data_IF_907227677327
#
_entry.id   IF_907227677327
#
_cell.length_a   1.000
_cell.length_b   1.000
_cell.length_c   1.000
_cell.angle_alpha   90.00
_cell.angle_beta   90.00
_cell.angle_gamma   90.00
#
_symmetry.space_group_name_H-M   'P 1'
#
loop_
_entity.id
_entity.type
_entity.pdbx_description
1 polymer ?
#
# COMPACT_ATOMS: atom_id res chain seq x y z
N UNK A 1 -11.88 -17.48 20.84
CA UNK A 1 -10.71 -17.33 21.10
C UNK A 1 -9.91 -16.82 19.82
N UNK A 2 -9.66 -15.61 19.11
CA UNK A 2 -8.41 -14.86 18.43
C UNK A 2 -8.59 -13.86 19.06
N UNK A 3 -7.55 -13.21 19.26
CA UNK A 3 -7.45 -11.58 19.55
C UNK A 3 -7.33 -11.28 18.16
N UNK A 4 -8.04 -9.56 17.62
CA UNK A 4 -8.47 -9.32 16.25
C UNK A 4 -7.76 -8.00 16.46
N UNK A 5 -6.64 -7.35 15.85
CA UNK A 5 -6.33 -6.30 15.59
C UNK A 5 -6.36 -5.58 13.98
N UNK A 6 -6.87 -4.38 14.21
CA UNK A 6 -6.13 -3.83 12.92
C UNK A 6 -5.49 -2.27 13.24
N UNK A 7 -4.37 -2.03 12.55
CA UNK A 7 -3.34 -0.64 12.34
C UNK A 7 -3.65 -0.55 10.77
N UNK A 8 -4.47 0.67 10.26
CA UNK A 8 -4.40 0.86 9.53
C UNK A 8 -5.58 1.89 8.48
N UNK A 9 -5.40 1.72 7.37
CA UNK A 9 -6.54 2.66 6.76
C UNK A 9 -7.57 1.90 6.54
N UNK A 10 -9.00 2.22 7.04
CA UNK A 10 -9.99 1.78 6.79
C UNK A 10 -11.05 1.23 5.89
N UNK A 11 -11.40 2.98 5.43
CA UNK A 11 -12.08 2.52 3.83
C UNK A 11 -13.10 2.40 3.77
N UNK A 12 -14.48 1.43 4.93
CA UNK A 12 -15.27 1.11 4.81
C UNK A 12 -16.44 1.87 5.83
N UNK A 13 -16.23 3.12 5.70
CA UNK A 13 -17.52 3.98 6.37
C UNK A 13 -16.77 4.34 7.49
N UNK A 14 -17.43 5.75 8.60
CA UNK A 14 -16.86 6.29 9.32
C UNK A 14 -18.12 6.39 10.54
N UNK A 15 -19.22 6.05 10.33
CA UNK A 15 -20.20 6.16 11.25
C UNK A 15 -19.85 4.91 12.48
N UNK A 16 -20.21 5.28 13.70
CA UNK A 16 -19.75 4.33 14.55
C UNK A 16 -20.13 3.08 14.83
N UNK A 17 -21.32 2.39 14.14
CA UNK A 17 -21.22 1.06 13.63
C UNK A 17 -20.85 0.51 12.63
N UNK A 18 -20.21 1.56 11.59
CA UNK A 18 -18.90 1.00 10.53
C UNK A 18 -17.65 0.87 11.20
N UNK A 19 -17.23 1.44 12.45
CA UNK A 19 -15.97 1.02 12.52
C UNK A 19 -15.40 -0.01 12.51
N UNK A 20 -14.42 -0.75 12.70
CA UNK A 20 -13.43 -1.36 12.98
C UNK A 20 -13.86 -2.02 14.11
N UNK A 21 -13.98 -1.32 15.21
CA UNK A 21 -13.95 -1.76 16.98
C UNK A 21 -15.54 -1.91 16.77
N UNK A 22 -16.49 -1.87 15.81
CA UNK A 22 -17.89 -2.43 16.22
C UNK A 22 -17.89 -3.33 15.07
N UNK A 23 -16.78 -3.58 13.96
CA UNK A 23 -16.70 -4.98 13.08
C UNK A 23 -16.13 -6.16 13.30
N UNK A 24 -15.58 -6.16 14.55
CA UNK A 24 -14.69 -7.65 14.91
C UNK A 24 -13.25 -7.33 15.34
N UNK A 25 -13.01 -6.52 15.18
CA UNK A 25 -11.75 -5.88 15.73
C UNK A 25 -11.84 -5.43 17.54
N UNK A 26 -10.69 -5.78 18.38
CA UNK A 26 -10.70 -5.30 19.41
C UNK A 26 -9.68 -4.47 19.75
N UNK A 27 -8.96 -4.57 18.74
CA UNK A 27 -7.90 -3.35 19.36
C UNK A 27 -7.59 -2.60 18.14
N UNK A 28 -7.79 -1.15 17.82
CA UNK A 28 -7.73 -0.94 16.66
C UNK A 28 -7.43 1.00 16.50
N UNK A 29 -6.10 0.97 15.59
CA UNK A 29 -6.01 2.05 14.82
C UNK A 29 -6.00 2.23 13.69
N UNK A 30 -7.41 3.28 13.30
CA UNK A 30 -7.86 3.48 11.78
C UNK A 30 -7.67 4.68 11.16
N UNK A 31 -7.36 4.58 10.18
CA UNK A 31 -7.24 6.04 9.11
C UNK A 31 -8.79 5.58 8.37
N UNK A 32 -9.82 6.60 8.34
CA UNK A 32 -11.19 6.32 7.93
C UNK A 32 -11.63 6.93 6.56
N UNK A 33 -10.69 7.52 6.06
CA UNK A 33 -10.98 8.05 4.76
C UNK A 33 -10.08 7.46 3.87
N UNK A 34 -10.21 7.80 2.74
CA UNK A 34 -9.33 6.77 1.39
C UNK A 34 -8.25 7.10 1.19
N UNK A 35 -7.36 8.02 2.34
CA UNK A 35 -6.21 8.29 2.61
C UNK A 35 -5.74 9.20 3.34
N UNK A 36 -4.53 9.70 3.44
CA UNK A 36 -4.40 10.88 4.71
C UNK A 36 -2.50 11.03 4.29
N UNK A 37 -2.11 12.03 4.45
CA UNK A 37 -0.78 12.44 4.80
C UNK A 37 0.31 11.36 5.57
N UNK A 38 0.92 11.24 4.96
CA UNK A 38 1.82 10.23 5.78
C UNK A 38 3.11 10.89 6.66
N UNK A 39 3.08 12.19 7.23
CA UNK A 39 3.67 12.85 7.95
C UNK A 39 2.48 13.75 9.23
N UNK A 40 1.59 14.11 8.60
CA UNK A 40 1.07 15.01 9.54
C UNK A 40 -0.70 14.11 9.42
N UNK A 41 -1.23 14.70 10.55
CA UNK A 41 -2.93 14.54 10.66
C UNK A 41 -3.67 15.62 9.79
N UNK A 42 -3.54 15.08 8.29
CA UNK A 42 -4.32 16.12 7.43
C UNK A 42 -4.81 15.31 6.54
N UNK A 43 -5.58 16.08 5.62
CA UNK A 43 -6.27 15.44 4.57
C UNK A 43 -5.32 15.94 3.87
N UNK A 44 -5.55 15.03 2.65
CA UNK A 44 -4.69 15.53 1.10
C UNK A 44 -5.78 15.26 0.19
N UNK A 45 -6.82 15.44 0.17
CA UNK A 45 -8.51 15.93 -0.59
C UNK A 45 -9.02 16.72 -0.11
N UNK A 46 -9.33 17.59 -0.63
CA UNK A 46 -10.32 18.86 -0.26
C UNK A 46 -11.96 18.30 0.10
N UNK A 47 -12.15 17.12 -0.40
CA UNK A 47 -13.54 16.62 0.21
C UNK A 47 -13.31 16.81 1.82
N UNK A 48 -12.46 16.18 2.11
CA UNK A 48 -12.04 16.18 3.88
C UNK A 48 -11.88 17.40 4.22
N UNK A 49 -12.71 17.78 5.52
CA UNK A 49 -12.18 18.85 6.60
C UNK A 49 -10.87 18.27 7.31
N UNK A 50 -10.88 17.55 7.82
CA UNK A 50 -9.45 17.12 8.46
C UNK A 50 -9.26 15.12 8.45
N UNK A 51 -8.28 14.82 8.49
CA UNK A 51 -7.79 13.22 8.67
C UNK A 51 -8.79 12.78 9.99
N UNK A 52 -9.37 11.53 9.20
CA UNK A 52 -10.21 11.45 10.59
C UNK A 52 -9.48 9.96 10.69
N UNK A 53 -8.57 10.00 12.34
CA UNK A 53 -8.37 9.09 12.92
C UNK A 53 -9.09 8.44 14.21
N UNK A 54 -9.39 7.33 14.31
CA UNK A 54 -10.01 6.50 14.98
C UNK A 54 -9.24 5.45 16.37
N UNK A 55 -8.74 5.31 17.30
CA UNK A 55 -8.56 4.64 18.21
C UNK A 55 -9.66 3.84 19.11
N UNK A 56 -9.72 2.55 19.07
CA UNK A 56 -10.53 1.36 19.96
C UNK A 56 -12.22 2.19 19.61
N UNK A 57 -12.36 3.02 18.60
CA UNK A 57 -13.79 3.01 17.94
C UNK A 57 -13.40 5.13 18.58
N UNK A 58 -12.89 5.49 19.39
CA UNK A 58 -12.69 6.91 20.00
C UNK A 58 -12.15 8.07 18.75
N UNK A 59 -12.46 9.11 19.03
CA UNK A 59 -11.27 9.78 18.33
C UNK A 59 -9.69 10.32 18.87
N UNK A 60 -8.52 9.96 17.71
CA UNK A 60 -7.26 9.97 17.61
C UNK A 60 -6.55 10.85 17.60
N UNK A 61 -5.46 11.25 17.95
CA UNK A 61 -4.67 12.22 17.54
C UNK A 61 -2.93 11.81 17.22
N UNK A 62 -2.72 11.38 16.39
CA UNK A 62 -1.43 11.16 15.94
C UNK A 62 0.32 11.78 16.59
N UNK A 63 1.00 11.26 16.90
CA UNK A 63 2.03 11.92 17.35
C UNK A 63 2.61 12.84 17.00
N UNK A 64 3.54 13.73 17.00
CA UNK A 64 4.25 14.75 16.19
C UNK A 64 5.42 14.12 15.39
N UNK A 65 5.75 12.91 15.69
CA UNK A 65 6.75 12.49 15.05
C UNK A 65 6.40 11.24 14.16
N UNK A 66 5.31 11.41 14.06
CA UNK A 66 4.48 10.51 13.20
C UNK A 66 4.93 10.27 11.82
N UNK A 67 5.18 8.72 11.13
CA UNK A 67 5.52 8.24 10.04
C UNK A 67 4.21 7.17 10.04
N UNK A 68 3.59 7.27 8.68
CA UNK A 68 2.37 6.70 8.53
C UNK A 68 3.15 4.99 8.67
N UNK A 69 4.09 4.25 7.72
CA UNK A 69 4.36 2.70 7.95
C UNK A 69 4.87 2.60 9.36
N UNK A 70 5.96 3.41 9.47
CA UNK A 70 5.93 3.31 11.29
C UNK A 70 5.19 2.85 11.95
N UNK A 71 4.47 3.87 12.11
CA UNK A 71 3.53 3.98 13.62
C UNK A 71 1.97 2.72 13.54
N UNK A 72 1.70 3.01 11.88
CA UNK A 72 0.87 1.42 11.57
C UNK A 72 1.67 -0.14 12.35
N UNK A 73 2.86 -0.32 12.36
CA UNK A 73 3.54 -1.35 12.48
C UNK A 73 3.58 -1.48 13.72
N UNK A 74 4.12 -0.49 14.49
CA UNK A 74 4.45 0.14 16.28
C UNK A 74 3.11 -0.34 16.75
N UNK A 75 2.09 -0.14 16.12
CA UNK A 75 0.58 -0.10 17.04
C UNK A 75 0.66 -1.61 16.64
N UNK A 76 0.46 -2.44 15.74
CA UNK A 76 0.60 -3.70 15.32
C UNK A 76 1.47 -4.96 16.55
N UNK A 77 2.64 -4.53 16.82
CA UNK A 77 3.54 -4.73 17.22
C UNK A 77 2.89 -4.63 18.44
N UNK A 78 2.62 -3.59 19.06
CA UNK A 78 1.80 -3.19 20.50
C UNK A 78 0.53 -4.30 20.74
N UNK A 79 -0.36 -4.25 19.79
CA UNK A 79 -1.44 -5.10 19.84
C UNK A 79 -1.14 -6.64 20.31
N UNK A 80 -0.41 -7.09 19.07
CA UNK A 80 0.19 -8.45 19.40
C UNK A 80 0.87 -8.43 20.53
N UNK A 81 1.70 -7.71 21.34
CA UNK A 81 2.78 -8.10 22.31
C UNK A 81 1.84 -7.91 23.46
N UNK A 82 0.95 -6.82 23.92
CA UNK A 82 -0.15 -6.92 24.98
C UNK A 82 -1.06 -8.04 25.48
N UNK A 83 -1.22 -9.40 24.23
CA UNK A 83 -1.66 -10.58 24.71
C UNK A 83 -0.48 -11.95 24.53
N UNK A 84 0.60 -11.58 24.60
CA UNK A 84 1.35 -12.87 24.25
C UNK A 84 1.16 -13.69 25.00
N UNK A 85 0.59 -13.52 26.35
CA UNK A 85 1.01 -14.39 27.40
C UNK A 85 -0.51 -15.50 27.82
N UNK A 86 -1.25 -14.61 27.18
CA UNK A 86 -2.56 -15.52 27.92
C UNK A 86 -2.86 -17.01 26.69
N UNK A 87 -2.15 -17.03 25.09
CA UNK A 87 -1.38 -18.56 24.75
C UNK A 87 -2.76 -18.33 23.43
N UNK A 88 -3.75 -17.48 23.58
CA UNK A 88 -4.58 -17.34 22.47
C UNK A 88 -3.89 -16.82 20.94
N UNK A 89 -4.79 -17.70 20.24
CA UNK A 89 -3.88 -16.78 18.55
C UNK A 89 -4.51 -15.44 18.54
N UNK A 90 -3.95 -14.72 17.42
CA UNK A 90 -4.36 -13.42 16.55
C UNK A 90 -4.81 -13.37 15.13
N UNK A 91 -5.58 -12.67 14.73
CA UNK A 91 -6.04 -12.31 13.68
C UNK A 91 -5.32 -10.92 13.89
N UNK A 92 -4.14 -10.43 12.66
CA UNK A 92 -3.87 -8.99 12.64
C UNK A 92 -3.98 -8.58 10.98
N UNK A 93 -4.87 -7.61 10.97
CA UNK A 93 -5.16 -6.99 9.71
C UNK A 93 -4.13 -5.48 9.97
N UNK A 94 -3.48 -5.28 8.89
CA UNK A 94 -2.66 -4.17 8.37
C UNK A 94 -2.65 -3.77 7.18
N UNK A 95 -3.81 -3.01 6.98
CA UNK A 95 -3.94 -1.77 5.73
C UNK A 95 -2.97 -0.97 5.83
N UNK A 96 -2.04 -0.87 5.20
CA UNK A 96 -1.40 0.38 4.73
C UNK A 96 -1.86 1.51 4.10
N UNK A 97 -1.36 2.65 4.40
CA UNK A 97 -1.91 3.73 3.78
C UNK A 97 -0.32 3.59 2.61
N UNK A 98 0.56 3.44 2.55
CA UNK A 98 1.29 3.45 1.51
C UNK A 98 1.10 2.27 0.57
N UNK A 99 1.17 2.52 -0.58
CA UNK A 99 2.37 3.25 -1.38
C UNK A 99 1.22 4.31 -2.15
N UNK A 100 0.31 4.67 -1.29
CA UNK A 100 -0.71 5.58 -2.15
C UNK A 100 -0.52 7.11 -1.69
N UNK A 101 -1.00 8.32 -2.46
CA UNK A 101 -0.73 9.67 -2.57
C UNK A 101 -1.33 10.36 -1.17
N UNK A 102 -0.66 11.15 -0.91
CA UNK A 102 0.67 11.85 -1.46
C UNK A 102 1.64 10.86 -1.73
N UNK A 103 2.20 10.57 -2.40
CA UNK A 103 3.47 9.73 -2.16
C UNK A 103 4.96 10.07 -1.58
N UNK A 104 5.35 9.61 -0.41
CA UNK A 104 5.77 10.12 0.69
C UNK A 104 6.71 9.63 1.64
N UNK A 105 7.99 9.57 1.52
CA UNK A 105 9.18 8.61 2.20
C UNK A 105 10.17 9.54 2.64
N UNK A 106 10.54 8.65 3.95
CA UNK A 106 12.01 9.18 4.49
C UNK A 106 13.35 9.36 3.70
N UNK A 107 14.34 10.57 3.62
CA UNK A 107 14.77 10.71 2.78
C UNK A 107 15.93 9.86 2.33
N UNK A 108 16.46 8.83 3.62
CA UNK A 108 17.36 7.77 3.51
C UNK A 108 16.76 6.85 2.69
N UNK A 109 15.47 6.28 2.49
CA UNK A 109 14.87 5.55 1.41
C UNK A 109 15.08 6.03 0.05
N UNK A 110 14.64 7.55 -0.23
CA UNK A 110 14.55 8.25 -1.41
C UNK A 110 16.04 7.44 -1.97
N UNK A 111 16.84 8.16 -1.39
CA UNK A 111 18.37 8.39 -1.46
C UNK A 111 18.80 6.95 -2.36
N UNK A 112 18.32 6.00 -2.32
CA UNK A 112 18.96 4.48 -2.46
C UNK A 112 17.99 4.32 -4.22
N UNK A 113 17.64 5.39 -4.13
CA UNK A 113 16.59 5.06 -5.88
C UNK A 113 17.23 6.51 -6.65
N UNK A 114 17.58 7.29 -6.27
CA UNK A 114 18.10 8.47 -6.97
C UNK A 114 19.15 8.02 -8.22
N UNK A 115 18.44 8.10 -9.71
CA UNK A 115 19.34 8.08 -10.79
C UNK A 115 18.94 6.46 -10.98
N UNK A 116 17.92 5.75 -10.21
CA UNK A 116 17.63 4.67 -10.85
C UNK A 116 16.95 4.74 -12.30
N UNK A 117 15.74 5.71 -11.97
CA UNK A 117 14.79 5.89 -13.13
C UNK A 117 15.13 7.01 -13.90
N UNK A 118 16.34 7.36 -14.18
CA UNK A 118 16.65 8.46 -15.20
C UNK A 118 16.55 7.52 -16.60
N UNK A 119 16.40 6.55 -16.99
CA UNK A 119 16.27 6.01 -18.36
C UNK A 119 14.79 6.25 -18.82
N UNK A 120 13.40 6.58 -18.15
CA UNK A 120 12.01 6.93 -18.14
C UNK A 120 11.10 5.47 -17.93
N UNK A 121 10.36 5.58 -17.83
CA UNK A 121 8.86 4.88 -18.03
C UNK A 121 9.19 3.37 -19.17
N UNK A 122 9.69 4.28 -20.35
CA UNK A 122 9.37 2.84 -21.52
C UNK A 122 10.54 2.22 -21.13
N UNK A 123 11.63 2.81 -20.93
CA UNK A 123 12.40 1.61 -20.61
C UNK A 123 12.74 0.90 -19.17
N UNK A 124 12.02 1.35 -18.09
CA UNK A 124 11.31 0.68 -16.82
C UNK A 124 10.19 -0.24 -17.18
N UNK A 125 9.52 -0.40 -17.71
CA UNK A 125 8.21 -1.28 -18.39
C UNK A 125 8.63 -2.00 -19.68
N UNK A 126 9.53 -2.10 -20.07
CA UNK A 126 10.16 -3.07 -20.85
C UNK A 126 11.04 -4.15 -19.56
N UNK A 127 12.51 -3.53 -18.52
CA UNK A 127 12.72 -4.00 -17.97
C UNK A 127 11.92 -4.87 -16.98
N UNK A 128 10.93 -4.04 -16.23
CA UNK A 128 9.65 -4.86 -15.91
C UNK A 128 9.28 -6.50 -16.44
N UNK A 129 8.73 -6.38 -17.33
CA UNK A 129 8.24 -7.27 -18.75
C UNK A 129 9.09 -8.14 -18.44
N UNK A 130 10.52 -7.92 -19.21
CA UNK A 130 11.61 -9.07 -19.14
C UNK A 130 11.83 -9.84 -17.94
N UNK A 131 11.55 -8.74 -16.72
CA UNK A 131 11.95 -9.90 -15.22
C UNK A 131 11.57 -10.61 -15.02
N UNK A 132 9.57 -10.04 -15.22
CA UNK A 132 8.83 -11.18 -14.82
C UNK A 132 8.40 -12.13 -15.70
N UNK A 133 9.12 -11.99 -17.12
CA UNK A 133 8.97 -13.39 -17.82
C UNK A 133 10.10 -14.31 -17.19
N UNK A 134 11.43 -13.83 -16.74
CA UNK A 134 12.73 -14.31 -16.43
C UNK A 134 12.01 -15.02 -14.65
N UNK A 135 11.27 -14.34 -14.47
CA UNK A 135 10.97 -15.28 -12.89
C UNK A 135 9.69 -16.15 -13.23
N UNK A 136 9.10 -16.14 -14.47
CA UNK A 136 7.98 -16.88 -14.58
C UNK A 136 6.51 -16.70 -14.37
N UNK A 137 6.54 -15.25 -13.74
CA UNK A 137 5.66 -14.74 -13.08
C UNK A 137 4.27 -14.50 -13.96
N UNK A 138 4.72 -14.05 -15.53
CA UNK A 138 3.87 -14.40 -17.17
C UNK A 138 5.00 -14.95 -17.94
N UNK A 139 4.02 -15.45 -18.91
CA UNK A 139 4.50 -16.63 -19.87
C UNK A 139 6.16 -15.94 -20.60
N UNK A 140 6.74 -16.19 -21.09
CA UNK A 140 7.41 -15.54 -22.24
C UNK A 140 6.77 -15.09 -23.19
N UNK A 141 7.15 -14.08 -23.71
CA UNK A 141 6.68 -13.04 -25.31
C UNK A 141 5.64 -12.44 -25.01
N UNK A 142 5.00 -12.03 -22.99
CA UNK A 142 3.58 -11.72 -23.51
C UNK A 142 3.74 -10.15 -23.92
N UNK A 143 2.30 -10.45 -24.22
CA UNK A 143 2.36 -9.21 -25.01
C UNK A 143 1.91 -7.71 -24.31
N UNK A 144 2.48 -6.86 -24.55
CA UNK A 144 2.34 -5.09 -24.04
C UNK A 144 1.66 -4.68 -24.90
N UNK A 145 0.84 -3.75 -23.91
CA UNK A 145 -0.14 -2.69 -24.81
C UNK A 145 0.55 -1.00 -24.09
N UNK A 146 1.23 -0.45 -25.09
CA UNK A 146 1.34 1.03 -24.82
C UNK A 146 0.09 1.51 -24.67
N UNK A 147 -0.30 2.23 -23.13
CA UNK A 147 -1.59 2.97 -23.08
C UNK A 147 -1.00 4.24 -23.49
N UNK A 148 -2.92 4.36 -23.89
CA UNK A 148 -2.68 5.98 -24.61
C UNK A 148 -2.06 7.60 -23.88
N UNK A 149 -2.26 7.48 -22.41
CA UNK A 149 -1.58 7.77 -21.53
C UNK A 149 -0.43 7.65 -20.87
N UNK A 150 0.49 7.32 -21.83
CA UNK A 150 1.59 7.47 -21.47
C UNK A 150 2.46 7.79 -22.46
N UNK A 151 3.11 9.00 -21.74
CA UNK A 151 4.00 10.36 -22.55
C UNK A 151 5.01 9.91 -22.88
N UNK A 152 5.55 10.56 -23.86
CA UNK A 152 7.19 10.49 -24.12
C UNK A 152 8.19 11.47 -23.74
N UNK A 153 8.62 10.17 -23.08
CA UNK A 153 9.71 10.84 -22.46
C UNK A 153 10.81 11.46 -22.86
N UNK A 154 11.61 10.98 -24.33
CA UNK A 154 12.35 11.50 -25.03
C UNK A 154 11.95 12.86 -25.69
N UNK A 155 10.74 13.32 -25.40
CA UNK A 155 10.21 14.69 -25.51
C UNK A 155 10.63 15.63 -24.77
N UNK A 156 10.69 14.60 -22.73
CA UNK A 156 10.39 15.66 -22.14
C UNK A 156 12.36 16.50 -21.98
N UNK A 157 12.02 17.91 -21.38
CA UNK A 157 13.25 18.55 -21.53
C UNK A 157 14.14 18.08 -20.06
N UNK A 158 15.15 17.90 -19.91
CA UNK A 158 16.39 17.62 -18.88
C UNK A 158 15.90 17.49 -17.39
N UNK A 159 15.33 18.93 -16.91
CA UNK A 159 14.73 18.99 -15.83
C UNK A 159 13.43 18.49 -15.51
N UNK A 160 12.15 18.18 -16.59
CA UNK A 160 11.34 17.11 -16.38
C UNK A 160 11.61 16.08 -16.28
N UNK A 161 12.39 15.34 -16.77
CA UNK A 161 13.06 14.12 -16.71
C UNK A 161 13.33 13.72 -15.35
N UNK A 162 14.30 14.75 -14.57
CA UNK A 162 14.56 14.71 -13.51
C UNK A 162 13.99 14.75 -12.43
N UNK A 163 12.45 15.47 -12.94
CA UNK A 163 11.74 15.66 -11.55
C UNK A 163 10.59 14.48 -11.56
N UNK A 164 10.60 13.32 -12.87
CA UNK A 164 9.81 12.32 -13.09
C UNK A 164 10.17 11.47 -12.56
N UNK A 165 11.60 11.20 -12.45
CA UNK A 165 12.81 10.01 -12.21
C UNK A 165 12.22 10.20 -10.55
N UNK A 166 12.61 11.24 -10.17
CA UNK A 166 12.42 11.46 -8.53
C UNK A 166 11.30 11.49 -8.03
N UNK A 167 9.81 11.78 -8.70
CA UNK A 167 8.65 11.23 -8.68
C UNK A 167 8.67 9.86 -8.11
N UNK A 168 9.07 8.65 -9.29
CA UNK A 168 9.46 7.47 -9.07
C UNK A 168 10.46 6.60 -7.74
N UNK A 169 11.77 7.31 -8.00
CA UNK A 169 12.42 7.18 -6.77
C UNK A 169 11.56 7.29 -4.98
N UNK A 170 10.65 8.65 -4.79
CA UNK A 170 10.13 8.38 -3.80
C UNK A 170 9.21 7.73 -3.58
N UNK A 171 8.40 7.36 -4.55
CA UNK A 171 7.56 5.97 -4.38
C UNK A 171 8.16 4.66 -4.63
N UNK A 172 9.44 4.53 -4.92
CA UNK A 172 10.14 3.56 -4.40
C UNK A 172 10.45 3.64 -2.87
N UNK A 173 11.30 4.22 -2.44
CA UNK A 173 11.67 4.78 -1.58
C UNK A 173 10.49 4.88 -0.72
N UNK A 174 9.16 4.61 -0.67
CA UNK A 174 7.55 4.58 0.34
C UNK A 174 7.95 2.99 0.17
N UNK A 175 7.47 2.09 -1.03
CA UNK A 175 7.38 0.90 -1.22
C UNK A 175 8.68 0.23 -0.26
N UNK A 176 9.58 0.65 -0.13
CA UNK A 176 11.51 0.02 0.81
C UNK A 176 10.90 0.25 2.25
N UNK A 177 10.11 1.81 2.53
CA UNK A 177 9.96 2.35 3.82
C UNK A 177 8.80 1.08 4.41
N UNK A 178 7.96 0.88 3.58
CA UNK A 178 6.89 0.39 4.17
C UNK A 178 7.67 -1.12 4.51
N UNK A 179 8.31 -2.26 3.40
CA UNK A 179 8.83 -3.29 3.85
C UNK A 179 9.56 -3.43 4.73
N UNK A 180 10.46 -2.18 4.99
CA UNK A 180 11.18 -2.12 6.04
C UNK A 180 10.87 -2.31 7.53
N UNK A 181 9.43 -1.66 7.75
CA UNK A 181 8.40 -1.97 8.78
C UNK A 181 8.23 -3.14 8.90
N UNK A 182 7.70 -3.93 7.83
CA UNK A 182 7.39 -5.10 7.84
C UNK A 182 8.34 -5.74 8.49
N UNK A 183 9.48 -5.43 8.24
CA UNK A 183 10.74 -6.24 9.16
C UNK A 183 10.60 -6.23 9.81
N UNK A 184 10.54 -5.28 10.61
CA UNK A 184 10.00 -4.85 12.20
C UNK A 184 8.86 -6.06 12.71
N UNK A 185 8.30 -5.77 12.44
CA UNK A 185 7.13 -6.73 12.71
C UNK A 185 7.70 -8.14 12.27
N UNK A 186 7.72 -8.60 11.54
CA UNK A 186 8.22 -10.38 11.32
C UNK A 186 9.83 -10.63 12.34
N UNK A 187 10.67 -9.41 12.91
CA UNK A 187 11.59 -9.74 13.63
C UNK A 187 10.99 -9.52 14.69
N UNK A 188 9.66 -9.18 14.71
CA UNK A 188 9.21 -8.91 16.62
C UNK A 188 8.72 -10.32 16.94
N UNK A 189 7.97 -10.93 15.67
CA UNK A 189 7.09 -12.02 15.62
C UNK A 189 8.54 -13.06 16.02
N UNK A 190 9.51 -13.54 15.47
CA UNK A 190 10.50 -14.36 15.82
C UNK A 190 11.04 -14.21 16.95
N UNK A 191 11.21 -13.16 17.36
CA UNK A 191 11.63 -12.49 18.52
C UNK A 191 10.55 -12.80 20.18
N UNK A 192 9.33 -12.71 19.78
CA UNK A 192 8.27 -13.35 20.56
C UNK A 192 8.32 -14.91 20.69
N UNK A 193 8.50 -15.88 19.63
CA UNK A 193 8.39 -17.60 19.25
C UNK A 193 6.73 -17.30 18.57
N UNK A 194 5.94 -16.70 17.69
CA UNK A 194 4.97 -16.22 17.03
C UNK A 194 5.32 -16.54 15.89
N UNK A 195 6.75 -16.53 15.03
CA UNK A 195 6.97 -16.42 13.77
C UNK A 195 6.28 -17.66 12.85
N UNK A 196 7.13 -19.18 13.61
CA UNK A 196 6.77 -19.99 13.05
C UNK A 196 5.44 -20.75 12.56
N UNK A 197 4.38 -20.23 13.73
CA UNK A 197 2.97 -20.50 13.59
C UNK A 197 2.33 -19.22 13.59
N UNK A 198 2.81 -18.30 12.24
CA UNK A 198 2.31 -17.07 11.66
C UNK A 198 2.08 -17.34 10.66
N UNK A 199 0.81 -17.25 9.95
CA UNK A 199 0.68 -17.04 8.21
C UNK A 199 0.60 -15.76 7.66
N UNK A 200 0.76 -15.70 6.38
CA UNK A 200 1.25 -13.86 5.95
C UNK A 200 0.66 -14.17 4.93
N UNK A 201 -0.19 -13.44 4.49
CA UNK A 201 -1.18 -12.79 3.32
C UNK A 201 -1.09 -11.24 2.65
N UNK A 202 -0.23 -11.21 2.05
CA UNK A 202 0.04 -9.92 1.88
C UNK A 202 -0.78 -9.58 -0.14
N UNK A 203 -1.11 -8.53 -0.16
CA UNK A 203 -1.49 -8.55 -1.38
C UNK A 203 -2.05 -6.77 -1.43
N UNK A 204 -1.98 -6.19 -2.46
CA UNK A 204 -2.33 -4.68 -2.86
C UNK A 204 -3.92 -4.92 -2.70
N UNK A 205 -4.86 -3.91 -2.96
CA UNK A 205 -5.95 -3.17 -2.77
C UNK A 205 -6.66 -3.26 -4.26
N UNK A 206 -5.13 -2.70 -4.92
CA UNK A 206 -6.38 -2.58 -6.48
C UNK A 206 -4.62 -2.50 -7.57
N UNK A 207 -4.81 -2.00 -8.58
CA UNK A 207 -3.79 -2.16 -9.70
C UNK A 207 -2.85 -0.65 -9.73
N UNK A 208 -1.99 -0.57 -10.15
CA UNK A 208 -0.87 0.46 -9.81
C UNK A 208 -2.22 1.77 -9.85
N UNK A 209 -1.60 2.65 -8.90
CA UNK A 209 -2.54 4.76 -9.53
C UNK A 209 -1.59 4.96 -10.13
N UNK A 210 -2.20 5.92 -11.24
CA UNK A 210 -2.13 6.62 -12.39
C UNK A 210 -2.43 8.17 -12.23
N UNK A 211 -3.09 8.15 -11.20
CA UNK A 211 -3.63 9.32 -10.97
C UNK A 211 -2.41 10.38 -10.82
N UNK A 212 -2.80 11.82 -11.18
CA UNK A 212 -2.11 13.47 -11.04
C UNK A 212 -1.59 13.19 -12.52
N UNK A 213 -1.13 14.69 -12.94
CA UNK A 213 -0.77 15.08 -14.13
C UNK A 213 0.58 14.71 -14.68
N UNK A 214 0.64 14.64 -16.12
CA UNK A 214 1.86 14.64 -16.69
C UNK A 214 2.84 15.85 -16.64
N UNK A 215 2.22 17.05 -16.09
CA UNK A 215 2.81 18.18 -16.09
C UNK A 215 2.29 18.16 -14.65
N UNK A 216 3.18 17.90 -13.52
CA UNK A 216 2.75 18.35 -12.15
C UNK A 216 3.37 19.79 -11.44
N UNK A 217 3.89 20.47 -12.46
CA UNK A 217 4.85 21.48 -12.15
C UNK A 217 3.88 22.85 -13.25
N UNK A 218 3.12 22.34 -13.92
CA UNK A 218 2.15 23.42 -14.43
C UNK A 218 1.06 24.10 -13.73
N UNK A 219 1.09 25.68 -13.73
CA UNK A 219 0.24 26.68 -12.79
C UNK A 219 -0.98 25.70 -12.42
N UNK A 220 -1.61 25.27 -13.42
CA UNK A 220 -2.72 25.16 -12.98
C UNK A 220 -3.13 23.56 -11.90
N UNK A 221 -1.61 23.25 -12.02
CA UNK A 221 -1.67 21.23 -11.41
C UNK A 221 -1.39 21.63 -10.05
N UNK A 222 -0.47 23.11 -10.04
CA UNK A 222 0.32 23.16 -8.32
C UNK A 222 -0.66 23.68 -7.45
N UNK A 223 -1.68 24.58 -8.03
CA UNK A 223 -2.89 25.63 -7.23
C UNK A 223 -3.48 25.08 -6.26
N UNK A 224 -4.02 23.68 -6.24
CA UNK A 224 -4.53 22.71 -6.04
C UNK A 224 -3.85 22.42 -4.44
N UNK A 225 -2.96 21.57 -4.81
CA UNK A 225 -2.03 20.87 -3.26
C UNK A 225 -1.38 22.38 -3.01
N UNK A 226 -0.53 23.16 -3.46
CA UNK A 226 -0.34 24.84 -2.92
C UNK A 226 -1.21 25.54 -2.12
N UNK A 227 -2.53 25.45 -2.53
CA UNK A 227 -3.56 26.11 -1.30
C UNK A 227 -3.64 25.07 -0.18
N UNK A 228 -3.76 23.67 -0.02
CA UNK A 228 -3.72 22.87 0.98
C UNK A 228 -2.24 22.53 1.94
N UNK A 229 -1.26 23.96 1.15
CA UNK A 229 -0.38 23.88 2.27
C UNK A 229 1.11 23.18 1.67
N UNK A 230 0.78 22.42 0.76
CA UNK A 230 2.07 21.36 0.04
C UNK A 230 3.22 22.08 -0.54
N UNK A 231 4.00 21.45 -0.54
CA UNK A 231 5.25 22.12 -1.64
C UNK A 231 5.85 20.96 -2.60
N UNK A 232 5.55 21.70 -3.72
CA UNK A 232 6.06 20.47 -4.96
C UNK A 232 7.62 20.67 -5.78
N UNK A 233 7.94 21.56 -5.50
CA UNK A 233 9.68 22.01 -5.59
C UNK A 233 10.35 20.86 -5.91
N UNK A 234 11.20 20.51 -6.33
CA UNK A 234 12.31 19.34 -6.83
C UNK A 234 12.88 18.88 -5.51
N UNK A 235 13.52 20.03 -4.41
CA UNK A 235 14.40 19.50 -3.27
C UNK A 235 13.35 19.31 -1.88
N UNK A 236 12.10 19.58 -1.65
CA UNK A 236 11.11 19.06 -1.35
C UNK A 236 10.37 18.18 -1.83
N UNK A 237 10.67 17.55 -2.98
CA UNK A 237 9.55 16.06 -3.46
C UNK A 237 9.67 14.99 -2.96
N UNK A 238 8.66 14.73 -2.04
CA UNK A 238 8.76 13.21 -1.27
C UNK A 238 8.56 13.36 0.01
N UNK A 239 9.44 14.49 0.25
CA UNK A 239 9.62 15.28 2.02
C UNK A 239 8.29 15.11 2.67
N UNK A 240 8.37 15.29 4.07
CA UNK A 240 6.68 15.70 5.11
C UNK A 240 6.65 17.36 4.45
N UNK A 241 5.52 17.45 4.26
CA UNK A 241 4.76 19.05 3.34
C UNK A 241 5.11 18.85 1.86
N UNK A 242 5.06 17.93 1.59
CA UNK A 242 4.80 17.48 -0.37
C UNK A 242 3.71 17.21 -0.43
N UNK A 243 3.53 17.13 -1.61
CA UNK A 243 2.40 16.32 -2.80
C UNK A 243 3.16 16.18 -3.97
N UNK A 244 2.79 14.39 -4.14
CA UNK A 244 3.21 13.94 -5.67
C UNK A 244 2.38 12.81 -5.66
N UNK A 245 2.37 12.53 -6.47
CA UNK A 245 1.79 11.24 -7.33
C UNK A 245 2.56 10.64 -8.62
N UNK A 246 2.81 9.08 -9.06
CA UNK A 246 3.45 8.65 -9.99
C UNK A 246 3.02 9.34 -11.28
N UNK A 247 1.66 9.57 -11.60
CA UNK A 247 1.69 10.23 -12.88
C UNK A 247 0.87 8.90 -13.74
N UNK A 248 0.50 8.89 -14.95
CA UNK A 248 0.27 7.71 -15.75
C UNK A 248 1.25 6.82 -16.53
N UNK A 249 1.89 7.88 -16.53
CA UNK A 249 3.49 6.76 -17.58
C UNK A 249 4.36 6.17 -16.62
N UNK A 250 4.35 6.56 -14.89
CA UNK A 250 5.39 5.20 -14.19
C UNK A 250 3.58 4.37 -13.67
N UNK A 251 2.81 4.92 -13.78
CA UNK A 251 1.41 4.05 -13.36
C UNK A 251 1.19 2.59 -14.24
N UNK A 252 1.45 3.23 -15.57
CA UNK A 252 1.62 2.07 -16.62
C UNK A 252 3.29 1.41 -16.80
N UNK A 253 3.76 1.95 -16.01
CA UNK A 253 5.38 1.57 -16.25
C UNK A 253 5.40 0.01 -14.89
N UNK A 254 4.52 0.63 -13.92
CA UNK A 254 4.57 -0.55 -12.82
C UNK A 254 3.37 -1.65 -12.73
N UNK A 255 2.67 -1.12 -13.54
CA UNK A 255 1.64 -1.91 -14.34
C UNK A 255 1.84 -3.26 -15.46
N UNK A 256 3.38 -2.94 -15.68
CA UNK A 256 3.79 -3.51 -16.69
C UNK A 256 3.79 -5.23 -16.35
N UNK A 257 3.60 -6.30 -17.33
CA UNK A 257 3.21 -5.73 -18.78
C UNK A 257 1.33 -5.93 -19.06
N UNK A 258 0.75 -5.72 -17.99
CA UNK A 258 -0.73 -5.78 -18.19
C UNK A 258 -1.00 -4.44 -18.82
N UNK A 259 -2.16 -4.45 -18.88
CA UNK A 259 -3.12 -3.26 -19.51
C UNK A 259 -4.23 -2.15 -18.75
N UNK A 260 -3.87 -1.03 -18.45
CA UNK A 260 -4.56 0.03 -17.80
C UNK A 260 -3.79 -0.59 -16.09
N UNK A 261 -4.74 0.39 -15.40
CA UNK A 261 -4.63 0.50 -13.73
C UNK A 261 -5.40 0.65 -12.82
N UNK A 262 -5.72 0.91 -11.69
CA UNK A 262 -6.69 1.42 -10.90
C UNK A 262 -7.27 2.16 -11.40
N UNK A 263 -8.71 1.75 -11.18
CA UNK A 263 -10.02 2.34 -12.02
C UNK A 263 -10.59 2.35 -13.04
N UNK A 264 -9.74 1.16 -13.89
CA UNK A 264 -9.88 0.14 -14.74
C UNK A 264 -10.49 -1.38 -14.87
N UNK A 265 -11.16 -1.60 -15.53
CA UNK A 265 -11.15 -3.40 -15.22
C UNK A 265 -10.28 -4.03 -16.56
N UNK A 266 -9.37 -3.55 -16.52
CA UNK A 266 -7.96 -4.19 -17.20
C UNK A 266 -7.26 -4.77 -16.42
N UNK A 267 -6.24 -5.87 -17.15
CA UNK A 267 -5.72 -6.62 -15.55
C UNK A 267 -4.87 -5.55 -15.09
N UNK A 268 -4.15 -4.58 -15.75
CA UNK A 268 -3.36 -3.96 -14.85
C UNK A 268 -4.35 -2.95 -13.76
N UNK A 269 -5.60 -2.95 -13.28
CA UNK A 269 -6.33 -2.70 -12.67
C UNK A 269 -6.86 -3.47 -11.03
N UNK A 270 -6.81 -4.89 -11.84
CA UNK A 270 -7.85 -5.86 -10.97
C UNK A 270 -6.19 -6.81 -10.95
N UNK A 271 -5.09 -7.53 -11.54
CA UNK A 271 -4.68 -8.07 -11.04
C UNK A 271 -3.38 -7.83 -10.18
N UNK A 272 -3.61 -8.10 -8.87
CA UNK A 272 -2.38 -7.41 -7.54
C UNK A 272 -1.55 -8.69 -7.32
N UNK A 273 -0.62 -8.44 -7.31
CA UNK A 273 0.15 -9.32 -6.72
C UNK A 273 -0.14 -10.34 -5.17
N UNK A 274 -0.04 -11.52 -4.96
CA UNK A 274 -1.13 -12.05 -4.08
C UNK A 274 0.06 -13.13 -3.42
N UNK A 275 0.67 -12.70 -1.95
CA UNK A 275 1.96 -13.54 -1.59
C UNK A 275 1.25 -14.52 -0.49
N UNK A 276 1.46 -15.38 -0.20
CA UNK A 276 0.70 -16.28 1.45
C UNK A 276 1.98 -17.37 1.24
N UNK A 277 2.31 -17.11 2.58
CA UNK A 277 3.07 -18.08 3.10
C UNK A 277 3.51 -18.10 4.71
N UNK A 278 4.12 -19.29 5.28
CA UNK A 278 4.56 -19.83 6.74
C UNK A 278 4.49 -21.43 6.71
N UNK A 279 4.93 -21.14 7.97
CA UNK A 279 5.22 -22.83 7.99
C UNK A 279 4.02 -23.80 8.10
N UNK A 280 2.77 -23.48 8.64
CA UNK A 280 1.66 -24.49 8.93
C UNK A 280 1.13 -24.66 7.21
N UNK A 281 1.86 -24.23 6.45
CA UNK A 281 1.01 -24.15 4.98
C UNK A 281 1.92 -25.76 4.56
N UNK A 282 2.70 -25.94 4.75
CA UNK A 282 4.16 -27.04 4.35
C UNK A 282 4.46 -26.47 3.48
N UNK A 283 5.36 -27.40 2.79
CA UNK A 283 6.03 -27.08 1.46
C UNK A 283 5.55 -26.85 0.01
N UNK A 284 4.92 -25.55 -0.15
CA UNK A 284 4.14 -25.47 -1.10
C UNK A 284 4.94 -24.91 -2.49
N UNK A 285 4.08 -24.84 -3.40
CA UNK A 285 4.45 -24.26 -4.63
C UNK A 285 4.89 -22.77 -4.53
N UNK A 286 6.52 -22.74 -5.69
CA UNK A 286 6.81 -21.41 -5.26
C UNK A 286 5.94 -20.08 -6.05
N UNK A 287 5.04 -20.62 -7.04
CA UNK A 287 4.49 -19.77 -7.60
C UNK A 287 2.95 -20.47 -8.13
N UNK A 288 1.99 -20.03 -8.44
CA UNK A 288 0.80 -20.56 -9.33
C UNK A 288 0.65 -19.47 -9.96
N UNK A 289 -0.47 -20.23 -11.02
CA UNK A 289 -1.35 -19.68 -11.88
C UNK A 289 -2.52 -19.88 -11.91
N UNK A 290 -2.92 -20.69 -10.67
CA UNK A 290 -4.61 -20.53 -10.28
C UNK A 290 -5.23 -19.93 -10.41
N UNK A 291 -5.82 -19.14 -11.16
CA UNK A 291 -7.01 -17.84 -10.50
C UNK A 291 -7.67 -17.75 -9.49
N UNK A 292 -7.29 -16.80 -8.91
CA UNK A 292 -8.26 -16.70 -7.53
C UNK A 292 -8.96 -15.41 -7.36
N UNK A 293 -9.48 -14.59 -6.34
CA UNK A 293 -10.44 -13.93 -6.09
C UNK A 293 -9.55 -13.05 -4.73
N UNK A 294 -9.78 -11.80 -4.71
CA UNK A 294 -9.95 -11.44 -2.96
C UNK A 294 -10.82 -11.77 -1.99
N UNK A 295 -11.94 -12.45 -2.72
CA UNK A 295 -12.95 -13.09 -1.65
C UNK A 295 -12.96 -14.21 -1.37
N UNK A 296 -11.75 -15.12 -1.75
CA UNK A 296 -11.30 -16.38 -1.63
C UNK A 296 -10.51 -16.47 -0.46
N UNK A 297 -9.91 -15.52 -0.25
CA UNK A 297 -9.03 -14.95 1.02
C UNK A 297 -9.83 -15.68 2.35
N UNK A 298 -11.06 -14.71 2.65
CA UNK A 298 -12.71 -15.10 3.73
C UNK A 298 -12.29 -16.50 4.18
N UNK A 299 -13.12 -17.35 3.42
CA UNK A 299 -12.82 -19.04 3.43
C UNK A 299 -12.09 -19.86 3.55
N UNK A 300 -10.62 -19.10 2.87
CA UNK A 300 -9.89 -19.65 3.33
C UNK A 300 -8.68 -19.58 4.30
N UNK A 301 -9.31 -18.46 5.54
CA UNK A 301 -8.47 -18.30 6.92
C UNK A 301 -9.61 -18.84 7.51
N UNK A 302 -11.11 -18.80 7.15
CA UNK A 302 -12.28 -20.18 7.97
C UNK A 302 -11.50 -21.41 8.15
N UNK A 303 -11.41 -21.80 6.73
CA UNK A 303 -10.76 -23.49 6.70
C UNK A 303 -9.41 -23.50 7.18
N UNK A 304 -8.30 -23.02 6.92
CA UNK A 304 -7.14 -23.17 7.58
C UNK A 304 -7.63 -23.34 9.08
N UNK A 305 -8.73 -22.60 10.10
CA UNK A 305 -8.44 -22.40 11.38
C UNK A 305 -9.85 -23.70 11.73
N UNK A 306 -10.28 -24.44 10.87
CA UNK A 306 -11.46 -25.32 11.13
C UNK A 306 -12.80 -24.80 11.18
N UNK A 307 -13.08 -23.42 11.25
CA UNK A 307 -13.62 -22.23 11.42
C UNK A 307 -15.34 -22.55 10.30
N UNK A 308 -16.49 -23.03 10.88
CA UNK A 308 -17.62 -23.31 9.43
C UNK A 308 -17.74 -21.61 9.18
N UNK A 309 -18.39 -21.30 8.04
CA UNK A 309 -19.14 -20.70 7.47
C UNK A 309 -19.98 -20.09 8.15
N UNK A 310 -20.40 -18.67 8.86
CA UNK A 310 -22.00 -18.51 9.16
C UNK A 310 -22.88 -19.00 8.42
N UNK A 311 -24.44 -19.48 8.53
CA UNK A 311 -25.30 -20.21 7.70
C UNK A 311 -25.91 -18.90 7.42
N UNK A 312 -26.00 -17.78 8.10
CA UNK A 312 -26.61 -16.23 7.51
C UNK A 312 -26.06 -15.47 8.24
N UNK A 313 -26.24 -15.39 9.26
CA UNK A 313 -25.51 -14.61 10.13
C UNK A 313 -24.99 -14.92 11.61
N UNK A 314 -23.50 -13.89 12.08
CA UNK A 314 -22.54 -14.24 13.13
C UNK A 314 -22.81 -13.39 13.88
N UNK A 315 -22.94 -14.01 15.29
CA UNK A 315 -23.42 -13.40 16.62
C UNK A 315 -24.91 -12.30 16.61
N UNK A 316 -25.57 -12.66 15.75
CA UNK A 316 -27.08 -11.90 15.58
C UNK A 316 -26.83 -10.84 14.80
N UNK A 317 -25.83 -10.60 14.12
CA UNK A 317 -25.81 -9.92 13.17
C UNK A 317 -25.96 -10.09 11.39
#
# INVERSE_FOLDING_TARGET
GYHTYMAGKWHLGMEPTKRPSRRGFERTVAMMDSGADHWEQRPYLPIYDQANWFADGERFSLPEDFYSSRFLVDSMIEFIGSNLQDGEPFFAYLPFMAVHSPVQAPQQFIDRYMGVYDSGWDALREQRKQRAEDLGIVPEDTPMVRMETTGDWDALSPEEKRYQAKRMAVYAGMIEAMDFHIGRLVEFLKASGQYENTIFIFTSDNGSEASGSAEPRAFRERVGPENMGYNLDYENLGLKGSFSMIGPSFGSASASPLAYYKFYAGEGGLRVPLIIAGEPLGPGQSLTAAFAWVTDITPTILSLNGVLPPEERYGGR
#
